data_IF_689704414159
#
_entry.id   IF_689704414159
#
_cell.length_a   1.000
_cell.length_b   1.000
_cell.length_c   1.000
_cell.angle_alpha   90.00
_cell.angle_beta   90.00
_cell.angle_gamma   90.00
#
_symmetry.space_group_name_H-M   'P 1'
#
loop_
_entity.id
_entity.type
_entity.pdbx_description
1 polymer ?
#
# COMPACT_ATOMS: atom_id res chain seq x y z
N UNK A 1 24.82 5.64 12.38
CA UNK A 1 23.82 6.29 11.76
C UNK A 1 22.95 7.38 12.45
N UNK A 2 22.62 8.44 12.65
CA UNK A 2 21.71 9.10 13.27
C UNK A 2 20.18 8.55 13.28
N UNK A 3 19.61 8.14 14.08
CA UNK A 3 18.13 8.00 14.14
C UNK A 3 17.29 8.94 13.84
N UNK A 4 16.74 9.21 12.53
CA UNK A 4 15.90 10.69 12.49
C UNK A 4 14.51 10.31 13.66
N UNK A 5 14.35 10.19 14.43
CA UNK A 5 13.29 9.85 15.35
C UNK A 5 14.03 9.25 16.70
N UNK A 6 14.14 9.76 17.74
CA UNK A 6 14.74 9.37 18.76
C UNK A 6 13.60 8.68 19.82
N UNK A 7 12.88 9.97 20.00
CA UNK A 7 11.60 9.13 20.94
C UNK A 7 10.07 9.22 20.60
N UNK A 8 9.46 8.96 21.10
CA UNK A 8 7.98 8.99 20.62
C UNK A 8 7.07 10.64 21.34
N UNK A 9 6.66 11.31 20.30
CA UNK A 9 6.10 12.86 20.23
C UNK A 9 5.01 12.69 19.06
N UNK A 10 4.09 13.52 19.64
CA UNK A 10 2.87 14.18 18.92
C UNK A 10 3.15 14.99 18.28
N UNK A 11 2.94 14.69 17.02
CA UNK A 11 3.19 16.26 15.63
C UNK A 11 1.65 16.03 14.53
N UNK A 12 1.63 17.36 14.04
CA UNK A 12 0.64 18.07 13.31
C UNK A 12 0.62 18.29 12.06
N UNK A 13 0.68 17.27 11.37
CA UNK A 13 1.37 17.44 9.51
C UNK A 13 0.69 17.48 8.58
N UNK A 14 0.94 17.17 7.51
CA UNK A 14 0.22 16.83 6.44
C UNK A 14 1.05 15.49 5.71
N UNK A 15 -0.40 14.45 5.06
CA UNK A 15 -0.17 13.18 4.99
C UNK A 15 1.57 13.12 4.37
N UNK A 16 1.68 13.78 3.11
CA UNK A 16 2.95 13.91 2.80
C UNK A 16 4.24 14.24 3.26
N UNK A 17 3.99 15.05 4.18
CA UNK A 17 5.08 15.37 5.23
C UNK A 17 5.32 13.91 5.93
N UNK A 18 4.23 13.66 6.21
CA UNK A 18 3.86 12.10 7.36
C UNK A 18 5.02 11.27 6.56
N UNK A 19 4.67 10.92 5.35
CA UNK A 19 5.67 9.74 4.45
C UNK A 19 7.25 10.33 4.26
N UNK A 20 7.08 11.45 4.48
CA UNK A 20 8.49 11.90 4.24
C UNK A 20 9.61 11.33 5.31
N UNK A 21 8.55 12.03 6.50
CA UNK A 21 9.55 11.48 8.33
C UNK A 21 8.93 9.88 8.19
N UNK A 22 8.51 8.95 7.71
CA UNK A 22 7.91 7.48 8.01
C UNK A 22 9.31 6.96 7.40
N UNK A 23 9.21 7.29 6.02
CA UNK A 23 10.80 6.81 5.31
C UNK A 23 11.76 7.48 5.37
N UNK A 24 11.88 8.52 6.43
CA UNK A 24 13.27 8.55 7.47
C UNK A 24 13.53 7.85 8.47
N UNK A 25 12.27 7.41 9.00
CA UNK A 25 12.43 6.80 10.54
C UNK A 25 12.87 5.38 9.83
N UNK A 26 12.29 4.60 8.68
CA UNK A 26 12.24 3.39 8.10
C UNK A 26 13.93 3.11 7.59
N UNK A 27 14.69 3.98 7.65
CA UNK A 27 15.62 4.38 7.03
C UNK A 27 15.95 4.34 5.23
N UNK A 28 15.14 4.63 5.07
CA UNK A 28 15.67 4.91 3.64
C UNK A 28 16.76 6.07 3.32
N UNK A 29 17.27 5.71 2.45
CA UNK A 29 18.36 6.19 1.52
C UNK A 29 18.33 7.12 0.85
N UNK A 30 17.86 6.76 -0.45
CA UNK A 30 17.42 7.45 -1.43
C UNK A 30 16.08 7.38 -1.68
N UNK A 31 15.99 8.48 -2.23
CA UNK A 31 14.18 8.88 -2.83
C UNK A 31 14.57 9.21 -4.30
N UNK A 32 13.58 8.52 -5.40
CA UNK A 32 13.58 8.76 -6.40
C UNK A 32 12.76 9.22 -7.33
N UNK A 33 12.46 10.07 -8.17
CA UNK A 33 11.01 10.82 -8.06
C UNK A 33 10.63 11.78 -9.41
N UNK A 34 9.16 12.13 -9.85
CA UNK A 34 8.67 12.58 -11.08
C UNK A 34 7.77 13.87 -10.33
N UNK A 35 7.83 15.16 -9.88
CA UNK A 35 6.68 15.33 -9.77
C UNK A 35 5.25 15.29 -10.06
N UNK A 36 4.76 14.91 -9.07
CA UNK A 36 3.26 14.78 -9.65
C UNK A 36 2.03 15.53 -8.50
N UNK A 37 1.02 15.61 -8.59
CA UNK A 37 0.21 16.12 -8.01
C UNK A 37 -0.90 15.03 -7.76
N UNK A 38 -1.18 14.68 -6.27
CA UNK A 38 -1.06 15.49 -5.40
C UNK A 38 0.40 15.04 -4.20
N UNK A 39 0.99 13.92 -4.62
CA UNK A 39 2.20 13.47 -3.71
C UNK A 39 3.61 14.10 -3.95
N UNK A 40 3.85 15.50 -4.61
CA UNK A 40 4.98 16.50 -4.88
C UNK A 40 5.51 16.64 -4.14
N UNK A 41 4.82 16.83 -3.15
CA UNK A 41 5.47 17.65 -1.80
C UNK A 41 6.06 16.75 -0.70
N UNK A 42 6.06 15.43 -0.86
CA UNK A 42 6.24 13.99 -0.54
C UNK A 42 8.36 14.16 -0.96
N UNK A 43 8.20 14.55 -2.00
CA UNK A 43 9.35 14.83 -2.85
C UNK A 43 10.00 16.57 -2.20
N UNK A 44 9.36 17.54 -2.20
CA UNK A 44 9.70 18.56 -1.38
C UNK A 44 9.98 18.48 0.30
N UNK A 45 9.19 17.93 0.85
CA UNK A 45 9.70 17.42 2.39
C UNK A 45 10.98 16.87 2.51
N UNK A 46 10.93 15.26 1.51
CA UNK A 46 12.64 14.53 1.68
C UNK A 46 13.01 15.43 1.24
N UNK A 47 13.45 16.47 0.29
CA UNK A 47 14.56 16.72 -0.32
C UNK A 47 15.23 17.97 0.77
N UNK A 48 14.29 18.47 1.88
CA UNK A 48 14.34 19.31 2.62
C UNK A 48 15.04 18.50 3.99
N UNK A 49 14.50 17.25 4.23
CA UNK A 49 14.94 16.55 5.66
C UNK A 49 16.57 15.68 5.59
N UNK A 50 16.14 15.05 4.25
CA UNK A 50 17.17 13.99 3.88
C UNK A 50 18.85 14.39 3.61
N UNK A 51 19.37 15.48 3.54
CA UNK A 51 20.36 16.21 3.89
C UNK A 51 21.16 16.11 5.45
N UNK A 52 19.80 16.45 6.06
CA UNK A 52 19.97 16.47 7.35
C UNK A 52 20.35 14.92 8.41
N UNK A 53 20.41 14.21 7.24
CA UNK A 53 20.42 11.99 7.79
C UNK A 53 21.60 11.59 6.96
N UNK A 54 22.53 12.38 5.92
CA UNK A 54 22.96 12.06 4.62
C UNK A 54 22.30 11.24 3.78
N UNK A 55 21.07 11.85 3.43
CA UNK A 55 20.38 11.05 2.25
C UNK A 55 20.18 11.71 1.01
N UNK A 56 20.31 10.74 0.15
CA UNK A 56 20.10 10.88 -1.31
C UNK A 56 18.69 11.81 -1.87
N UNK A 57 18.51 12.08 -2.93
CA UNK A 57 17.45 12.33 -3.74
C UNK A 57 18.34 12.95 -5.30
N UNK A 58 17.32 12.04 -5.97
CA UNK A 58 17.26 12.72 -7.38
C UNK A 58 16.01 12.66 -7.81
N UNK A 59 15.61 14.07 -8.71
CA UNK A 59 14.19 14.14 -9.30
C UNK A 59 14.81 13.06 -10.94
N UNK A 60 14.01 12.47 -11.28
CA UNK A 60 13.84 11.74 -12.96
C UNK A 60 13.09 12.82 -14.20
N UNK A 61 13.50 12.62 -15.08
CA UNK A 61 12.64 13.43 -16.12
C UNK A 61 11.03 12.61 -15.95
N UNK A 62 10.98 11.46 -15.67
CA UNK A 62 9.50 10.62 -15.48
C UNK A 62 9.57 9.49 -14.32
N UNK A 63 8.35 9.33 -14.36
CA UNK A 63 8.48 8.09 -12.62
C UNK A 63 9.20 6.46 -13.56
N UNK A 64 8.83 6.32 -14.70
CA UNK A 64 9.18 5.12 -15.78
C UNK A 64 11.42 5.16 -14.85
N UNK A 65 11.38 6.21 -14.80
CA UNK A 65 13.68 6.33 -15.19
C UNK A 65 13.20 6.58 -13.41
N UNK A 66 12.30 6.85 -12.53
CA UNK A 66 12.63 6.66 -11.31
C UNK A 66 12.41 5.41 -10.45
N UNK A 67 11.58 4.67 -10.92
CA UNK A 67 11.51 3.53 -10.98
C UNK A 67 12.53 2.46 -11.25
N UNK A 68 13.18 2.62 -12.33
CA UNK A 68 15.03 1.99 -12.61
C UNK A 68 15.87 1.98 -11.61
N UNK A 69 15.57 3.54 -11.34
CA UNK A 69 16.62 4.74 -10.31
C UNK A 69 16.72 3.77 -9.03
N UNK A 70 15.28 3.39 -8.86
CA UNK A 70 15.32 3.03 -7.20
C UNK A 70 15.87 1.46 -7.64
N UNK A 71 15.51 0.52 -8.31
CA UNK A 71 15.95 -0.90 -8.53
C UNK A 71 17.76 -0.66 -8.87
N UNK A 72 18.83 0.34 -9.61
CA UNK A 72 19.49 0.03 -9.54
C UNK A 72 20.29 0.26 -7.75
N UNK A 73 19.71 1.29 -6.97
CA UNK A 73 20.11 2.15 -6.21
C UNK A 73 19.68 0.49 -4.87
N UNK A 74 18.65 -0.45 -5.35
CA UNK A 74 18.16 -1.46 -4.32
C UNK A 74 19.34 -2.46 -4.79
N UNK A 75 19.55 -2.86 -6.07
CA UNK A 75 20.91 -3.70 -5.93
C UNK A 75 22.16 -3.63 -5.64
N UNK A 76 22.29 -2.27 -5.86
CA UNK A 76 23.79 -1.54 -5.15
C UNK A 76 23.74 -1.97 -3.61
N UNK A 77 22.51 -2.22 -2.56
CA UNK A 77 22.35 -2.36 -1.62
C UNK A 77 21.98 -1.00 -0.83
N UNK A 78 21.26 -0.46 -1.68
CA UNK A 78 20.41 1.28 -1.14
C UNK A 78 19.23 0.81 -0.76
N UNK A 79 18.45 1.24 0.22
CA UNK A 79 17.01 1.38 0.66
C UNK A 79 16.39 2.47 0.08
N UNK A 80 16.14 2.16 -1.11
CA UNK A 80 15.14 2.97 -2.35
C UNK A 80 13.96 3.41 -2.29
N UNK A 81 13.08 4.24 -2.02
CA UNK A 81 12.01 4.04 -2.48
C UNK A 81 11.54 5.30 -3.82
N UNK A 82 10.22 5.51 -4.16
CA UNK A 82 9.34 6.57 -4.90
C UNK A 82 8.07 7.10 -4.30
N UNK A 83 7.52 7.72 -5.00
CA UNK A 83 6.18 8.20 -4.70
C UNK A 83 5.77 8.49 -5.71
N UNK A 84 4.44 8.53 -6.37
CA UNK A 84 3.45 8.62 -7.23
C UNK A 84 1.78 9.06 -7.43
N UNK A 85 1.43 9.30 -8.60
CA UNK A 85 -0.03 9.54 -8.55
C UNK A 85 -0.73 9.35 -9.96
N UNK A 86 -1.66 8.53 -10.17
CA UNK A 86 -2.34 8.75 -11.46
C UNK A 86 -1.36 8.23 -12.77
N UNK A 87 -1.25 9.13 -13.48
CA UNK A 87 -0.87 8.60 -14.78
C UNK A 87 0.75 8.18 -13.97
N UNK A 88 1.40 8.98 -13.28
CA UNK A 88 2.76 8.13 -13.05
C UNK A 88 2.77 6.77 -12.46
N UNK A 89 1.61 6.35 -11.61
CA UNK A 89 1.27 4.84 -11.32
C UNK A 89 1.50 3.89 -12.64
N UNK A 90 0.86 4.41 -13.81
CA UNK A 90 0.87 3.63 -15.06
C UNK A 90 2.32 3.49 -15.67
N UNK A 91 2.76 4.56 -15.66
CA UNK A 91 4.35 4.59 -15.78
C UNK A 91 5.29 3.64 -15.06
N UNK A 92 4.87 4.05 -13.52
CA UNK A 92 5.93 2.58 -12.69
C UNK A 92 5.31 1.29 -12.89
N UNK A 93 4.17 0.77 -13.50
CA UNK A 93 4.24 -0.65 -13.84
C UNK A 93 5.42 -1.67 -14.81
N UNK A 94 6.60 -0.89 -15.63
CA UNK A 94 7.70 -1.75 -16.19
C UNK A 94 8.40 -1.94 -15.18
N UNK A 95 9.27 -0.70 -14.67
CA UNK A 95 9.90 -1.37 -12.82
C UNK A 95 9.09 -2.18 -11.66
N UNK A 96 8.37 -2.36 -12.00
CA UNK A 96 7.37 -3.19 -10.94
C UNK A 96 7.72 -4.60 -11.33
N UNK A 97 7.08 -4.36 -12.27
CA UNK A 97 7.20 -5.87 -13.15
C UNK A 97 8.48 -6.87 -12.92
N UNK A 98 9.41 -5.92 -13.60
CA UNK A 98 10.94 -6.31 -13.12
C UNK A 98 11.51 -6.29 -11.86
N UNK A 99 10.73 -5.95 -11.13
CA UNK A 99 11.14 -5.52 -9.29
C UNK A 99 10.10 -7.02 -8.94
N UNK A 100 9.18 -7.44 -9.11
CA UNK A 100 8.11 -8.68 -8.85
C UNK A 100 9.55 -10.14 -9.74
N UNK A 101 9.51 -9.76 -10.91
CA UNK A 101 10.51 -11.17 -11.39
C UNK A 101 11.85 -11.33 -10.20
N UNK A 102 12.73 -10.54 -10.28
CA UNK A 102 13.67 -10.27 -9.89
C UNK A 102 13.69 -10.43 -8.19
N UNK A 103 12.52 -10.11 -7.56
CA UNK A 103 12.29 -9.86 -6.05
C UNK A 103 13.31 -8.53 -5.20
N UNK A 104 12.66 -7.66 -6.05
CA UNK A 104 13.54 -6.26 -5.65
C UNK A 104 12.71 -5.79 -4.66
N UNK A 105 12.86 -5.09 -3.39
CA UNK A 105 12.14 -4.43 -2.23
C UNK A 105 12.26 -3.40 -2.74
N UNK A 106 11.30 -2.95 -3.87
CA UNK A 106 11.12 -1.22 -4.23
C UNK A 106 10.30 -1.31 -3.62
N UNK A 107 10.00 0.14 -2.34
CA UNK A 107 8.81 0.77 -2.26
C UNK A 107 8.12 2.13 -2.75
N UNK A 108 6.63 1.69 -3.15
CA UNK A 108 6.15 2.75 -3.27
C UNK A 108 5.09 3.15 -2.66
N UNK A 109 4.94 4.78 -2.48
CA UNK A 109 4.06 5.69 -2.01
C UNK A 109 3.10 6.25 -3.26
N UNK A 110 1.60 5.90 -2.97
CA UNK A 110 0.40 6.39 -3.94
C UNK A 110 -0.49 7.21 -3.37
N UNK A 111 -0.48 8.75 -3.35
CA UNK A 111 -1.13 9.15 -3.41
C UNK A 111 -2.48 9.38 -4.24
N UNK A 112 -3.48 8.39 -4.30
CA UNK A 112 -4.62 8.04 -5.21
C UNK A 112 -5.39 9.42 -5.81
N UNK A 113 -5.48 9.51 -7.13
CA UNK A 113 -6.16 10.87 -7.68
C UNK A 113 -7.16 10.24 -8.88
N UNK A 114 -8.02 11.07 -9.80
CA UNK A 114 -8.71 10.54 -10.22
C UNK A 114 -8.40 10.32 -11.83
N UNK A 115 -8.57 9.32 -12.35
CA UNK A 115 -8.57 8.97 -13.82
C UNK A 115 -9.99 8.88 -14.59
N UNK A 116 -9.52 8.51 -15.84
CA UNK A 116 -8.26 7.98 -16.16
C UNK A 116 -7.09 8.96 -16.87
N UNK A 117 -6.03 8.90 -17.01
CA UNK A 117 -4.97 10.11 -17.39
C UNK A 117 -4.66 11.31 -15.97
N UNK A 118 -4.64 12.18 -16.77
CA UNK A 118 -4.70 13.30 -15.72
C UNK A 118 -5.84 13.42 -15.03
N UNK A 119 -7.08 13.35 -15.48
CA UNK A 119 -8.26 13.46 -15.12
C UNK A 119 -8.65 14.57 -13.91
N UNK A 120 -8.17 14.59 -12.68
CA UNK A 120 -8.22 15.41 -11.21
C UNK A 120 -6.88 15.11 -10.71
N UNK A 121 -6.57 16.21 -9.80
CA UNK A 121 -5.53 16.45 -9.18
C UNK A 121 -6.01 16.56 -7.98
N UNK A 122 -7.17 16.13 -7.26
CA UNK A 122 -7.91 16.26 -6.21
C UNK A 122 -7.58 14.86 -5.11
N UNK A 123 -8.43 13.81 -5.78
CA UNK A 123 -8.77 12.78 -4.74
C UNK A 123 -9.79 11.41 -5.80
N UNK A 124 -8.97 10.20 -5.46
CA UNK A 124 -10.10 8.95 -5.94
C UNK A 124 -9.30 7.58 -5.14
N UNK A 125 -10.13 6.33 -5.32
CA UNK A 125 -9.53 5.52 -5.01
C UNK A 125 -9.31 4.59 -6.18
N UNK A 126 -9.32 5.28 -7.59
CA UNK A 126 -9.35 4.40 -8.84
C UNK A 126 -7.86 3.82 -9.15
N UNK A 127 -6.76 3.83 -8.65
CA UNK A 127 -5.49 2.93 -8.65
C UNK A 127 -5.65 2.01 -7.78
N UNK A 128 -6.34 1.39 -7.19
CA UNK A 128 -6.60 0.00 -6.16
C UNK A 128 -5.98 -1.09 -7.20
N UNK A 129 -7.06 -1.45 -8.72
CA UNK A 129 -6.46 -2.43 -9.21
C UNK A 129 -5.20 -2.24 -10.45
N UNK A 130 -4.84 -1.41 -10.22
CA UNK A 130 -3.52 -0.68 -10.88
C UNK A 130 -2.66 -1.47 -9.99
N UNK A 131 -2.89 -0.87 -8.92
CA UNK A 131 -1.59 -1.53 -7.82
C UNK A 131 -1.50 -2.67 -7.02
N UNK A 132 -2.56 -3.33 -7.40
CA UNK A 132 -2.65 -4.83 -6.64
C UNK A 132 -2.15 -5.54 -7.52
N UNK A 133 -2.60 -5.29 -9.59
CA UNK A 133 -2.27 -6.57 -10.45
C UNK A 133 -1.92 -5.67 -11.73
N UNK A 134 -1.44 -4.69 -11.58
CA UNK A 134 -1.03 -3.96 -13.00
C UNK A 134 0.52 -4.56 -12.97
N UNK A 135 0.68 -4.10 -14.36
CA UNK A 135 2.19 -5.00 -15.22
C UNK A 135 1.76 -6.18 -15.93
N UNK A 136 3.03 -6.97 -16.33
CA UNK A 136 2.35 -8.32 -17.07
C UNK A 136 2.94 -9.59 -16.31
N UNK A 137 2.82 -10.09 -14.69
CA UNK A 137 3.27 -10.65 -14.10
C UNK A 137 1.57 -11.38 -13.21
N UNK A 138 1.96 -11.66 -11.98
CA UNK A 138 0.96 -12.36 -11.07
C UNK A 138 0.64 -11.54 -10.13
N UNK A 139 1.58 -10.32 -9.78
CA UNK A 139 1.27 -9.49 -9.06
C UNK A 139 1.80 -9.68 -7.61
N UNK A 140 2.65 -10.59 -7.47
CA UNK A 140 3.20 -10.68 -6.35
C UNK A 140 3.90 -9.32 -5.88
N UNK A 141 3.05 -8.78 -4.59
CA UNK A 141 3.25 -7.41 -4.09
C UNK A 141 2.62 -7.24 -3.04
N UNK A 142 3.24 -6.42 -2.29
CA UNK A 142 2.19 -6.22 -1.02
C UNK A 142 1.62 -4.63 -1.16
N UNK A 143 0.40 -4.15 -0.81
CA UNK A 143 -0.42 -3.24 -0.70
C UNK A 143 -1.41 -2.82 0.13
N UNK A 144 -0.72 -2.02 0.86
CA UNK A 144 -1.15 -1.45 2.08
C UNK A 144 -2.60 -0.16 1.60
N UNK A 145 -3.49 0.31 2.14
CA UNK A 145 -4.51 1.41 2.21
C UNK A 145 -4.97 1.77 3.67
N UNK A 146 -4.26 3.11 3.29
CA UNK A 146 -4.34 4.02 4.96
C UNK A 146 -5.40 4.88 4.60
N UNK A 147 -5.75 4.91 5.99
CA UNK A 147 -7.33 5.88 5.93
C UNK A 147 -6.33 6.79 7.41
N UNK A 148 -5.85 6.96 7.95
CA UNK A 148 -5.54 8.26 8.61
C UNK A 148 -3.69 8.64 8.97
N UNK A 149 -3.00 9.61 8.97
CA UNK A 149 -1.66 9.91 9.14
C UNK A 149 -1.24 9.03 9.98
N UNK A 150 -1.63 8.52 11.61
CA UNK A 150 -0.97 7.70 11.84
C UNK A 150 -0.71 6.22 10.84
N UNK A 151 -1.98 5.76 10.37
CA UNK A 151 -1.48 4.42 9.47
C UNK A 151 -0.06 4.94 8.31
N UNK A 152 -0.85 6.36 7.81
CA UNK A 152 0.30 6.41 6.54
C UNK A 152 2.27 6.76 7.46
N UNK A 153 2.28 6.55 8.56
CA UNK A 153 3.13 6.37 9.13
C UNK A 153 3.59 5.36 9.45
N UNK A 154 2.39 4.53 10.16
CA UNK A 154 2.98 3.20 10.46
C UNK A 154 3.04 2.34 9.22
N UNK A 155 2.37 2.04 8.30
CA UNK A 155 2.69 1.14 6.94
C UNK A 155 3.30 1.75 6.20
N UNK A 156 4.26 3.06 6.10
CA UNK A 156 5.10 3.24 5.24
C UNK A 156 6.17 2.65 5.72
N UNK A 157 6.20 2.61 7.18
CA UNK A 157 7.67 2.22 7.80
C UNK A 157 7.54 0.61 7.58
N UNK A 158 6.42 0.15 8.24
CA UNK A 158 6.02 -1.45 8.18
C UNK A 158 6.03 -1.91 6.55
N UNK A 159 5.64 -0.76 5.19
CA UNK A 159 6.20 -1.49 4.02
C UNK A 159 7.73 -1.42 3.80
N UNK A 160 8.65 -0.76 4.30
CA UNK A 160 10.09 -0.76 3.72
C UNK A 160 10.47 -2.43 4.88
N UNK A 161 10.23 -2.82 5.86
CA UNK A 161 10.12 -3.72 6.84
C UNK A 161 9.76 -5.10 5.96
N UNK A 162 8.80 -5.03 5.40
CA UNK A 162 8.26 -5.83 4.74
C UNK A 162 8.67 -6.55 3.14
N UNK A 163 8.86 -5.55 2.84
CA UNK A 163 9.73 -5.13 1.35
C UNK A 163 10.82 -6.23 1.14
N UNK A 164 11.69 -5.95 2.35
CA UNK A 164 13.03 -6.40 2.68
C UNK A 164 13.22 -7.83 3.33
N UNK A 165 12.05 -7.91 3.99
CA UNK A 165 12.06 -9.10 4.79
C UNK A 165 11.79 -10.05 3.47
N UNK A 166 10.42 -9.97 3.11
CA UNK A 166 10.02 -11.08 2.56
C UNK A 166 10.27 -10.58 0.64
N UNK A 167 10.93 -9.54 0.20
CA UNK A 167 11.82 -9.29 -0.98
C UNK A 167 10.52 -9.75 -1.83
N UNK A 168 9.49 -8.57 -1.81
CA UNK A 168 8.22 -8.17 -2.72
C UNK A 168 8.11 -6.86 -2.62
N UNK A 169 7.73 -5.98 -4.14
CA UNK A 169 7.58 -4.94 -3.88
C UNK A 169 6.05 -4.47 -3.39
N UNK A 170 6.23 -3.07 -2.59
CA UNK A 170 5.28 -2.99 -1.58
C UNK A 170 4.84 -1.74 -1.85
N UNK A 171 3.54 -1.38 -1.42
CA UNK A 171 2.71 -0.14 -1.69
C UNK A 171 1.97 0.21 -0.66
N UNK A 172 2.12 1.53 -0.25
CA UNK A 172 1.27 2.20 0.29
C UNK A 172 0.53 3.50 -0.43
N UNK A 173 -1.26 2.64 -0.46
CA UNK A 173 -1.96 3.66 -0.58
C UNK A 173 -2.55 4.53 0.30
N UNK A 174 -2.29 6.04 -0.15
CA UNK A 174 -2.93 7.03 0.66
C UNK A 174 -3.91 7.80 -0.61
N UNK A 175 -4.65 8.55 -0.77
CA UNK A 175 -5.01 9.72 -1.37
C UNK A 175 -5.32 11.35 -1.37
N UNK A 176 -5.37 11.80 -2.11
CA UNK A 176 -5.67 13.10 -2.32
C UNK A 176 -5.86 14.05 -0.86
N UNK A 177 -6.77 13.56 -0.41
CA UNK A 177 -7.16 14.47 0.71
C UNK A 177 -6.62 14.02 1.68
N UNK A 178 -5.68 12.67 2.05
CA UNK A 178 -4.72 12.01 3.01
C UNK A 178 -3.43 12.86 3.11
N UNK A 179 -3.35 13.04 2.01
CA UNK A 179 -2.30 13.73 1.53
C UNK A 179 -1.86 15.02 2.18
N UNK A 180 -2.83 16.17 1.84
CA UNK A 180 -2.89 17.27 1.82
C UNK A 180 -3.60 17.59 3.67
N UNK A 181 -4.50 17.46 3.71
CA UNK A 181 -5.56 18.01 5.18
C UNK A 181 -4.20 17.56 6.16
N UNK A 182 -4.25 18.14 7.13
CA UNK A 182 -3.47 18.04 8.88
C UNK A 182 -4.47 17.10 10.02
N UNK A 183 -3.17 16.41 9.99
CA UNK A 183 -4.01 15.45 11.47
C UNK A 183 -2.73 15.49 12.61
N UNK A 184 -3.13 15.05 13.79
CA UNK A 184 -2.50 14.51 14.31
C UNK A 184 -2.18 13.26 14.67
N UNK A 185 -0.95 13.00 14.71
CA UNK A 185 -0.68 11.46 15.06
C UNK A 185 0.95 11.08 15.78
N UNK A 186 1.44 10.43 16.26
CA UNK A 186 2.23 9.94 16.94
C UNK A 186 3.66 9.43 16.05
N UNK A 187 4.40 10.13 15.91
CA UNK A 187 5.89 9.83 15.74
C UNK A 187 6.43 9.32 16.51
N UNK A 188 7.57 7.66 16.13
CA UNK A 188 8.07 7.02 17.31
C UNK A 188 9.12 6.12 16.53
N UNK A 189 10.31 5.98 17.35
CA UNK A 189 11.47 4.92 16.10
C UNK A 189 10.46 3.80 16.47
N UNK A 190 10.94 3.23 14.95
CA UNK A 190 10.30 2.01 14.47
C UNK A 190 10.81 0.90 15.80
N UNK A 191 11.97 0.78 16.47
CA UNK A 191 12.63 0.03 16.57
C UNK A 191 11.56 -0.75 18.06
N UNK A 192 11.34 0.53 18.90
CA UNK A 192 10.33 0.77 19.81
C UNK A 192 9.38 -0.06 19.13
N UNK A 193 8.49 -0.51 18.13
CA UNK A 193 7.68 -1.37 18.00
C UNK A 193 8.10 -2.75 17.04
N UNK A 194 9.27 -2.78 17.30
CA UNK A 194 10.06 -4.07 16.55
C UNK A 194 9.85 -4.55 14.71
N UNK A 195 9.43 -3.05 14.69
CA UNK A 195 9.79 -2.85 13.21
C UNK A 195 11.34 -2.12 13.02
N UNK A 196 12.46 -2.43 13.33
CA UNK A 196 13.95 -2.10 13.21
C UNK A 196 13.85 -2.81 11.79
N UNK A 197 14.74 -1.04 11.17
CA UNK A 197 15.68 -1.44 9.97
C UNK A 197 15.76 -2.76 9.67
N UNK A 198 15.96 -3.25 8.37
CA UNK A 198 16.65 -4.70 8.15
C UNK A 198 17.66 -3.99 7.28
N UNK A 199 19.05 -4.48 7.54
CA UNK A 199 20.23 -4.14 6.55
C UNK A 199 20.00 -4.25 5.65
N UNK A 200 19.98 -3.61 4.61
CA UNK A 200 19.99 -3.54 3.50
C UNK A 200 21.31 -3.83 3.13
N UNK A 201 21.58 -5.15 2.28
CA UNK A 201 22.73 -5.85 1.93
C UNK A 201 22.59 -5.53 0.52
N UNK A 202 24.04 -5.36 -0.66
CA UNK A 202 24.15 -5.33 -1.80
C UNK A 202 23.78 -6.72 -2.16
N UNK A 203 22.66 -6.66 -3.09
CA UNK A 203 21.95 -7.55 -3.95
C UNK A 203 22.68 -8.13 -5.36
N UNK A 204 23.58 -7.33 -5.70
CA UNK A 204 24.45 -7.56 -6.89
C UNK A 204 25.74 -7.43 -6.46
N UNK A 205 26.47 -8.36 -5.64
CA UNK A 205 27.53 -8.23 -5.75
C UNK A 205 28.03 -9.54 -5.39
N UNK A 206 29.63 -9.48 -6.09
CA UNK A 206 30.90 -10.96 -5.57
C UNK A 206 30.99 -10.77 -4.65
N UNK A 207 31.73 -12.05 -3.96
CA UNK A 207 32.95 -12.31 -3.56
C UNK A 207 34.26 -11.35 -3.89
N UNK A 208 34.81 -10.79 -2.77
CA UNK A 208 35.69 -9.73 -3.48
C UNK A 208 36.98 -10.92 -3.92
N UNK A 209 37.69 -10.67 -4.64
CA UNK A 209 39.66 -11.08 -5.12
C UNK A 209 39.90 -12.32 -4.30
N UNK A 210 39.65 -12.17 -2.61
CA UNK A 210 40.09 -13.42 -1.44
C UNK A 210 38.78 -14.64 -1.02
N UNK A 211 37.83 -14.19 -1.96
CA UNK A 211 36.35 -15.25 -2.05
C UNK A 211 35.55 -15.36 -0.70
N UNK A 212 35.92 -13.86 0.23
CA UNK A 212 35.11 -13.68 1.44
C UNK A 212 33.46 -12.68 0.85
N UNK A 213 33.13 -12.65 1.10
CA UNK A 213 31.20 -12.25 1.33
C UNK A 213 30.56 -12.60 0.73
N UNK A 214 28.94 -12.23 0.52
CA UNK A 214 28.09 -13.49 -0.29
C UNK A 214 27.94 -14.10 -1.45
N UNK A 215 27.80 -14.98 -1.81
CA UNK A 215 27.46 -16.03 -2.87
C UNK A 215 27.13 -15.11 -4.01
N UNK A 216 27.62 -14.90 -4.99
CA UNK A 216 27.22 -14.55 -6.24
C UNK A 216 25.81 -14.93 -6.76
N UNK A 217 24.95 -13.75 -6.63
CA UNK A 217 23.48 -14.05 -6.61
C UNK A 217 23.24 -13.81 -8.55
N UNK A 218 22.77 -15.37 -9.28
CA UNK A 218 21.88 -14.50 -10.39
C UNK A 218 20.78 -14.38 -10.33
N UNK A 219 20.49 -12.56 -10.77
CA UNK A 219 19.36 -12.57 -10.78
C UNK A 219 18.89 -12.48 -12.55
N UNK A 220 17.85 -13.49 -12.74
CA UNK A 220 17.24 -12.93 -14.19
C UNK A 220 15.91 -12.29 -14.33
N UNK A 221 15.78 -11.77 -15.35
CA UNK A 221 14.90 -11.06 -15.70
C UNK A 221 14.38 -11.77 -17.36
N UNK A 222 14.89 -12.40 -17.67
CA UNK A 222 14.97 -13.16 -19.22
C UNK A 222 15.14 -14.38 -19.11
N UNK A 223 14.43 -15.55 -19.83
CA UNK A 223 14.52 -16.91 -19.98
C UNK A 223 13.95 -17.41 -21.12
N UNK A 224 15.18 -18.19 -21.38
CA UNK A 224 15.21 -18.53 -23.44
C UNK A 224 14.09 -19.81 -23.00
N UNK A 225 13.71 -20.63 -21.75
CA UNK A 225 13.38 -21.75 -21.81
C UNK A 225 12.02 -21.21 -21.00
N UNK A 226 10.63 -21.69 -21.33
CA UNK A 226 9.43 -21.70 -20.90
C UNK A 226 9.09 -22.50 -19.52
N UNK A 227 9.92 -23.83 -19.41
CA UNK A 227 9.95 -24.79 -18.20
C UNK A 227 10.64 -24.08 -17.02
N UNK A 228 11.65 -23.40 -17.25
CA UNK A 228 12.84 -22.48 -16.25
C UNK A 228 11.97 -21.62 -16.04
N UNK A 229 11.01 -20.36 -16.51
CA UNK A 229 10.01 -19.71 -15.82
C UNK A 229 9.36 -20.01 -15.19
N UNK A 230 8.06 -21.22 -15.31
CA UNK A 230 7.51 -21.54 -14.78
C UNK A 230 7.76 -22.08 -13.66
N UNK A 231 8.96 -22.75 -13.30
CA UNK A 231 9.23 -23.25 -12.02
C UNK A 231 9.75 -22.11 -11.15
N UNK A 232 10.62 -21.10 -11.81
CA UNK A 232 11.12 -20.06 -10.62
C UNK A 232 9.30 -19.10 -10.96
N UNK A 233 8.65 -19.36 -11.26
CA UNK A 233 7.23 -18.37 -11.07
C UNK A 233 6.32 -19.33 -9.88
N UNK A 234 6.48 -20.61 -9.87
CA UNK A 234 5.56 -21.74 -8.98
C UNK A 234 6.11 -21.21 -8.04
N UNK A 235 7.62 -21.24 -7.59
CA UNK A 235 8.35 -21.26 -6.26
C UNK A 235 7.97 -19.53 -5.76
N UNK A 236 7.58 -18.64 -6.67
CA UNK A 236 7.60 -17.20 -6.02
C UNK A 236 6.56 -16.91 -5.40
N UNK A 237 5.51 -17.58 -6.29
CA UNK A 237 4.35 -17.40 -5.67
C UNK A 237 3.62 -18.73 -4.43
N UNK A 238 4.64 -19.61 -4.34
CA UNK A 238 4.88 -20.49 -3.11
C UNK A 238 4.82 -20.01 -1.92
N UNK A 239 6.01 -18.72 -2.46
CA UNK A 239 6.69 -17.51 -1.39
C UNK A 239 5.97 -16.38 -0.75
N UNK A 240 5.03 -16.00 -1.86
CA UNK A 240 4.30 -15.29 -1.45
C UNK A 240 2.85 -15.88 -0.95
N UNK A 241 2.27 -17.01 -1.17
CA UNK A 241 1.32 -17.33 -0.14
C UNK A 241 1.85 -17.76 1.12
N UNK A 242 2.98 -18.02 1.40
CA UNK A 242 3.63 -18.56 2.81
C UNK A 242 3.98 -17.00 3.60
N UNK A 243 3.88 -15.97 2.58
CA UNK A 243 4.37 -14.88 3.29
C UNK A 243 2.67 -13.74 3.75
N UNK A 244 1.75 -13.93 3.01
CA UNK A 244 0.66 -13.87 2.95
C UNK A 244 -0.20 -14.00 4.12
N UNK A 245 -0.05 -15.13 4.47
CA UNK A 245 -0.64 -15.72 6.05
C UNK A 245 0.06 -14.63 7.64
N UNK A 246 1.36 -14.04 6.98
CA UNK A 246 1.84 -13.21 8.22
C UNK A 246 1.48 -11.34 7.38
N UNK A 247 1.06 -11.49 6.64
CA UNK A 247 1.13 -9.98 5.90
C UNK A 247 -0.35 -9.47 5.67
N UNK A 248 -1.28 -10.49 5.89
CA UNK A 248 -2.72 -10.05 5.49
C UNK A 248 -3.16 -9.58 7.15
N UNK A 249 -3.65 -7.84 6.94
CA UNK A 249 -4.04 -7.26 8.05
C UNK A 249 -5.63 -6.63 7.47
N UNK A 250 -6.40 -6.54 8.29
CA UNK A 250 -7.95 -5.61 8.19
C UNK A 250 -8.50 -5.48 9.91
N UNK A 251 -9.59 -4.29 9.79
CA UNK A 251 -10.48 -4.19 10.32
C UNK A 251 -11.46 -4.80 10.56
N UNK A 252 -12.56 -5.27 11.86
CA UNK A 252 -13.68 -5.17 11.82
C UNK A 252 -14.55 -4.84 12.83
N UNK A 253 -15.55 -4.42 13.01
CA UNK A 253 -16.14 -3.45 14.10
C UNK A 253 -17.93 -4.23 13.57
N UNK A 254 -18.13 -4.66 14.95
CA UNK A 254 -19.26 -5.65 14.21
C UNK A 254 -19.59 -6.76 15.31
N UNK A 255 -21.00 -7.66 15.33
CA UNK A 255 -21.78 -8.71 16.60
C UNK A 255 -21.93 -9.45 15.57
N UNK A 256 -21.97 -10.91 16.25
CA UNK A 256 -22.95 -12.00 14.81
C UNK A 256 -24.10 -11.29 14.85
N UNK A 257 -25.04 -11.89 14.05
CA UNK A 257 -26.44 -11.75 14.02
C UNK A 257 -26.53 -10.31 13.01
N UNK A 258 -25.88 -9.61 12.43
CA UNK A 258 -25.93 -8.13 11.81
C UNK A 258 -26.45 -8.70 10.68
N UNK A 259 -27.24 -7.77 9.98
CA UNK A 259 -27.98 -7.77 8.71
C UNK A 259 -27.43 -7.33 7.49
N UNK A 260 -26.37 -6.69 7.48
CA UNK A 260 -25.48 -6.23 6.73
C UNK A 260 -23.91 -5.90 7.16
N UNK A 261 -23.52 -6.49 6.04
CA UNK A 261 -21.73 -5.79 6.29
C UNK A 261 -21.60 -4.54 5.11
N UNK A 262 -21.46 -3.40 5.51
CA UNK A 262 -20.83 -2.50 5.24
C UNK A 262 -18.50 -2.74 4.98
N UNK A 263 -18.78 -2.38 3.67
CA UNK A 263 -16.99 -2.78 3.37
C UNK A 263 -16.48 -1.58 2.59
N UNK A 264 -15.53 -1.01 2.94
CA UNK A 264 -14.71 -0.21 2.23
C UNK A 264 -13.40 0.22 2.95
N UNK A 265 -12.30 1.01 1.77
CA UNK A 265 -11.08 0.85 2.02
C UNK A 265 -10.63 2.23 2.39
N UNK A 266 -8.98 2.54 2.84
CA UNK A 266 -8.77 4.01 2.91
C UNK A 266 -9.81 4.85 3.92
N UNK A 267 -9.79 5.89 2.98
CA UNK A 267 -10.42 7.38 4.06
C UNK A 267 -11.60 6.99 3.73
N UNK A 268 -12.58 6.39 2.63
CA UNK A 268 -13.84 5.91 2.36
C UNK A 268 -14.10 4.72 3.95
N UNK A 269 -12.97 4.03 3.70
CA UNK A 269 -13.12 3.43 4.68
C UNK A 269 -13.50 3.83 6.14
N UNK A 270 -13.24 4.82 6.22
CA UNK A 270 -13.37 5.57 7.87
C UNK A 270 -14.24 6.17 7.75
N UNK A 271 -15.41 6.81 6.93
CA UNK A 271 -16.54 7.49 6.68
C UNK A 271 -17.10 5.96 6.47
N UNK A 272 -17.29 5.13 6.28
CA UNK A 272 -17.80 4.10 6.84
C UNK A 272 -17.90 3.33 7.91
N UNK A 273 -16.96 2.92 8.46
CA UNK A 273 -16.71 3.01 10.62
C UNK A 273 -17.70 3.99 10.69
N UNK A 274 -17.43 5.27 10.71
CA UNK A 274 -18.04 6.59 11.23
C UNK A 274 -19.88 5.89 11.79
N UNK A 275 -20.08 6.06 10.30
CA UNK A 275 -21.24 5.32 9.17
C UNK A 275 -21.90 4.38 10.38
N UNK A 276 -21.18 3.30 10.48
CA UNK A 276 -21.60 2.18 11.00
C UNK A 276 -22.15 1.90 12.64
N UNK A 277 -20.66 3.29 13.13
CA UNK A 277 -20.55 3.01 14.17
C UNK A 277 -21.82 3.70 14.51
N UNK A 278 -22.51 4.98 14.03
CA UNK A 278 -23.52 5.87 14.57
C UNK A 278 -25.02 5.05 14.42
N UNK A 279 -25.04 4.33 13.16
CA UNK A 279 -26.18 3.38 12.65
C UNK A 279 -26.41 2.45 14.37
N UNK A 280 -25.34 2.12 14.76
CA UNK A 280 -25.65 1.04 15.96
C UNK A 280 -25.68 1.94 16.55
N UNK A 281 -25.73 3.10 17.43
CA UNK A 281 -26.37 3.97 18.43
C UNK A 281 -27.77 3.93 18.59
N UNK A 282 -28.33 4.00 17.03
CA UNK A 282 -29.46 4.12 16.65
C UNK A 282 -29.99 2.37 16.93
N UNK A 283 -29.63 1.38 17.17
CA UNK A 283 -29.56 -0.12 17.21
C UNK A 283 -29.91 -0.74 15.88
N UNK A 284 -29.34 -0.05 14.98
CA UNK A 284 -29.45 -0.84 13.41
C UNK A 284 -27.95 -2.09 13.79
N UNK A 285 -28.70 -3.27 13.28
CA UNK A 285 -27.55 -4.27 13.57
C UNK A 285 -26.81 -4.56 11.84
N UNK A 286 -25.93 -3.59 12.08
CA UNK A 286 -24.83 -3.20 11.01
C UNK A 286 -23.51 -3.29 11.31
N UNK A 287 -22.62 -4.26 10.50
CA UNK A 287 -21.17 -4.28 10.84
C UNK A 287 -19.94 -3.70 9.91
N UNK A 288 -19.03 -3.54 10.16
CA UNK A 288 -17.99 -2.89 9.39
C UNK A 288 -16.81 -3.84 9.11
N UNK A 289 -16.11 -4.04 7.62
CA UNK A 289 -15.25 -4.52 7.19
C UNK A 289 -14.48 -3.82 6.76
N UNK A 290 -12.76 -3.63 7.11
CA UNK A 290 -12.11 -2.57 5.88
C UNK A 290 -11.06 -3.62 5.63
N UNK A 291 -10.76 -4.39 4.41
CA UNK A 291 -8.97 -4.30 4.45
C UNK A 291 -8.16 -3.32 4.47
N UNK A 292 -7.45 -3.69 4.74
CA UNK A 292 -5.89 -2.66 5.07
C UNK A 292 -4.75 -3.05 4.47
N UNK A 293 -4.88 -4.53 4.30
CA UNK A 293 -3.94 -5.30 3.51
C UNK A 293 -5.30 -5.06 1.78
N UNK A 294 -4.49 -4.91 0.89
CA UNK A 294 -5.67 -5.31 -0.43
C UNK A 294 -4.99 -6.23 -1.44
N UNK A 295 -3.38 -6.58 -1.46
CA UNK A 295 -2.82 -7.40 -2.02
C UNK A 295 -1.53 -7.87 -0.86
N UNK A 296 -1.76 -9.13 -0.38
CA UNK A 296 -2.88 -9.95 -0.15
C UNK A 296 -3.92 -9.61 0.49
N UNK A 297 -5.01 -10.17 -0.39
CA UNK A 297 -6.52 -9.64 0.43
C UNK A 297 -7.00 -10.57 1.65
N UNK A 298 -7.47 -9.95 2.65
CA UNK A 298 -8.10 -10.75 3.90
C UNK A 298 -8.99 -11.49 3.38
N UNK A 299 -9.13 -12.18 2.54
CA UNK A 299 -10.43 -13.55 2.14
C UNK A 299 -10.80 -14.30 3.65
N UNK A 300 -10.09 -14.86 4.18
CA UNK A 300 -10.83 -15.90 5.59
C UNK A 300 -11.98 -14.79 5.78
N UNK A 301 -11.04 -13.79 6.79
CA UNK A 301 -11.88 -12.89 7.29
C UNK A 301 -12.96 -11.74 6.83
N UNK A 302 -12.87 -11.65 5.42
CA UNK A 302 -14.21 -11.21 5.10
C UNK A 302 -15.26 -12.36 5.17
N UNK A 303 -14.72 -13.57 4.91
CA UNK A 303 -15.83 -14.19 4.84
C UNK A 303 -16.77 -14.98 6.48
N UNK A 304 -15.65 -14.37 7.73
CA UNK A 304 -16.19 -14.30 8.48
C UNK A 304 -17.05 -13.62 8.86
N UNK A 305 -16.50 -12.29 8.22
CA UNK A 305 -17.37 -10.98 8.55
C UNK A 305 -19.25 -11.43 7.94
N UNK A 306 -18.88 -11.84 6.41
CA UNK A 306 -20.24 -12.06 5.81
C UNK A 306 -21.25 -12.77 6.65
N UNK A 307 -20.66 -14.35 7.42
CA UNK A 307 -21.14 -14.84 8.06
C UNK A 307 -21.87 -14.27 9.36
N UNK A 308 -21.14 -13.92 10.17
CA UNK A 308 -21.23 -12.75 11.50
C UNK A 308 -22.44 -11.58 10.80
N UNK A 309 -23.37 -11.30 9.53
CA UNK A 309 -23.95 -9.96 8.67
C UNK A 309 -24.47 -11.13 7.81
N UNK A 310 -25.13 -12.03 7.84
CA UNK A 310 -26.26 -12.51 7.10
C UNK A 310 -25.92 -12.86 6.26
N UNK A 311 -24.80 -12.94 5.33
CA UNK A 311 -24.35 -13.27 4.01
C UNK A 311 -24.81 -11.90 3.45
N UNK A 312 -24.47 -10.67 3.67
CA UNK A 312 -25.24 -9.48 2.95
C UNK A 312 -24.10 -8.41 3.21
N UNK A 313 -23.79 -7.82 2.04
CA UNK A 313 -22.98 -6.87 1.52
C UNK A 313 -23.18 -5.59 1.03
N UNK A 314 -22.74 -4.61 1.36
CA UNK A 314 -22.66 -2.98 0.95
C UNK A 314 -21.18 -2.41 0.89
N UNK A 315 -20.86 -2.58 -0.61
CA UNK A 315 -19.64 -1.87 -0.84
C UNK A 315 -19.74 -0.53 -1.56
N UNK A 316 -18.75 0.29 -0.46
CA UNK A 316 -18.58 1.37 -0.34
C UNK A 316 -17.19 1.89 -1.23
N UNK A 317 -16.94 2.94 -2.33
CA UNK A 317 -15.43 3.13 -3.07
C UNK A 317 -15.91 4.37 -3.49
N UNK A 318 -15.13 5.05 -4.15
CA UNK A 318 -14.62 6.56 -4.49
C UNK A 318 -13.91 5.72 -5.69
N UNK A 319 -14.62 4.70 -6.78
CA UNK A 319 -13.86 3.96 -7.84
C UNK A 319 -15.24 3.33 -8.00
N UNK A 320 -14.91 2.92 -9.37
CA UNK A 320 -16.34 1.64 -10.18
C UNK A 320 -16.21 0.28 -9.78
N UNK A 321 -16.35 -0.51 -8.80
CA UNK A 321 -16.15 -1.68 -8.43
C UNK A 321 -14.68 -2.37 -8.33
N UNK A 322 -13.53 -1.04 -8.11
CA UNK A 322 -12.26 -1.87 -7.80
C UNK A 322 -11.97 -2.73 -6.67
N UNK A 323 -12.32 -1.96 -5.42
CA UNK A 323 -12.91 -2.63 -3.98
C UNK A 323 -13.70 -4.44 -4.54
N UNK A 324 -15.05 -3.63 -5.12
CA UNK A 324 -16.02 -4.32 -4.92
C UNK A 324 -15.91 -5.73 -5.69
N UNK A 325 -15.43 -6.12 -6.87
CA UNK A 325 -14.56 -6.77 -7.44
C UNK A 325 -13.62 -7.62 -6.89
N UNK A 326 -12.72 -7.21 -5.88
CA UNK A 326 -11.87 -7.76 -5.16
C UNK A 326 -12.44 -8.30 -3.70
N UNK A 327 -13.47 -7.92 -3.03
CA UNK A 327 -14.80 -8.26 -2.28
C UNK A 327 -15.74 -9.59 -2.46
N UNK A 328 -15.66 -9.45 -3.67
CA UNK A 328 -16.87 -10.24 -4.01
C UNK A 328 -16.28 -11.50 -4.72
N UNK A 329 -14.76 -11.60 -5.37
CA UNK A 329 -14.03 -12.41 -5.54
C UNK A 329 -13.76 -13.22 -4.11
N UNK A 330 -13.18 -12.54 -3.38
CA UNK A 330 -12.79 -12.56 -1.99
C UNK A 330 -14.53 -13.41 -0.90
N UNK A 331 -15.32 -13.15 -1.31
CA UNK A 331 -16.40 -14.11 -0.56
C UNK A 331 -16.33 -15.44 -0.83
N UNK A 332 -15.70 -15.71 -1.63
CA UNK A 332 -15.43 -17.27 -2.60
C UNK A 332 -16.78 -18.02 -2.64
N UNK A 333 -16.88 -19.12 -1.75
CA UNK A 333 -18.02 -20.26 -1.53
C UNK A 333 -19.24 -19.73 -0.58
N UNK A 334 -19.05 -18.29 -0.17
CA UNK A 334 -20.38 -18.25 0.45
C UNK A 334 -21.05 -16.98 0.03
N UNK A 335 -22.68 -17.75 0.29
CA UNK A 335 -23.70 -17.81 -0.53
C UNK A 335 -24.20 -15.92 -0.25
N UNK A 336 -23.70 -15.04 -1.15
CA UNK A 336 -24.42 -13.54 -0.69
C UNK A 336 -25.88 -13.88 -0.94
N UNK A 337 -26.63 -13.32 -0.11
CA UNK A 337 -27.92 -13.08 0.06
C UNK A 337 -28.19 -11.44 -0.71
N UNK A 338 -27.32 -10.67 -0.48
CA UNK A 338 -27.74 -9.83 -1.07
C UNK A 338 -26.48 -9.15 -0.99
N UNK A 339 -25.95 -8.24 -2.61
CA UNK A 339 -24.71 -7.62 -2.55
C UNK A 339 -24.95 -6.29 -3.33
N UNK A 340 -24.92 -5.48 -2.70
CA UNK A 340 -25.29 -3.61 -3.19
C UNK A 340 -23.92 -2.95 -2.93
N UNK A 341 -23.88 -1.98 -3.71
CA UNK A 341 -22.72 -1.04 -4.31
C UNK A 341 -23.28 0.77 -3.81
N UNK A 342 -22.39 1.10 -3.14
CA UNK A 342 -22.38 2.55 -3.37
C UNK A 342 -20.87 3.30 -3.85
N UNK A 343 -21.00 3.65 -4.96
CA UNK A 343 -20.16 3.84 -6.22
C UNK A 343 -19.82 4.99 -6.65
N UNK A 344 -18.58 6.08 -6.25
CA UNK A 344 -18.59 7.28 -6.55
C UNK A 344 -17.31 7.74 -7.20
N UNK A 345 -16.93 6.98 -8.67
CA UNK A 345 -15.89 7.06 -9.17
C UNK A 345 -15.43 8.60 -9.28
N UNK A 346 -13.71 9.13 -8.85
CA UNK A 346 -13.64 10.69 -8.73
C UNK A 346 -14.35 11.15 -7.43
N UNK A 347 -14.83 10.94 -6.31
CA UNK A 347 -15.98 12.00 -5.26
C UNK A 347 -15.85 10.87 -4.07
N UNK A 348 -15.07 12.14 -3.34
CA UNK A 348 -15.49 11.60 -1.92
C UNK A 348 -16.75 10.70 -1.42
N UNK A 349 -17.30 10.53 -0.62
CA UNK A 349 -17.96 10.00 -0.03
C UNK A 349 -18.32 10.21 1.37
N UNK A 350 -19.57 10.72 2.05
CA UNK A 350 -19.32 11.25 3.46
C UNK A 350 -19.46 9.78 4.00
N UNK A 351 -19.77 10.29 5.27
CA UNK A 351 -20.31 9.25 6.65
C UNK A 351 -21.91 9.22 6.72
N UNK A 352 -23.03 10.41 6.08
CA UNK A 352 -24.20 10.50 6.00
C UNK A 352 -24.80 10.13 4.68
N UNK A 353 -24.04 10.04 3.60
CA UNK A 353 -24.19 9.06 2.27
C UNK A 353 -24.33 7.73 2.64
N UNK A 354 -22.98 7.14 3.32
CA UNK A 354 -23.40 5.27 3.57
C UNK A 354 -24.31 5.26 4.65
N UNK A 355 -24.80 6.08 5.43
CA UNK A 355 -25.70 5.83 6.34
C UNK A 355 -27.48 5.92 5.64
N UNK A 356 -27.37 6.69 4.61
CA UNK A 356 -28.36 6.70 3.64
C UNK A 356 -28.53 5.27 2.95
N UNK A 357 -27.67 5.47 2.21
CA UNK A 357 -27.56 4.01 1.60
C UNK A 357 -27.67 2.42 2.27
N UNK A 358 -27.61 2.73 3.86
CA UNK A 358 -27.54 1.47 4.58
C UNK A 358 -28.96 1.16 5.09
N UNK A 359 -29.93 2.53 4.74
CA UNK A 359 -30.92 2.82 5.12
C UNK A 359 -32.28 2.19 4.14
N UNK A 360 -32.57 2.06 3.07
CA UNK A 360 -32.82 1.98 2.01
C UNK A 360 -32.58 0.59 1.55
#
# INVERSE_FOLDING_TARGET
MQKAVQRERREFMTGNEVVAWAALAAGAEYMFGYPITPQNEIMHYWRRLAPQFERGFLQTEDELSAGFACLGAILSGKVAFSATAGPGTVLFQEPLSMAEMMRLPVVVVVQQRGGPSTATVIYSQQEVTLTCFGGNGEGLRLVYSTASHQELYDYTIKAFHQAWRYRFPTFVLGDGYQAKMREAFFMYDPESKGLGTIPAEPILGGRDPDGEGPPLLHLRNAFSVEEELAEVLKRQMSDFKAAASHLVEHEFVGNPGADLLVVGHGIVGRAARAAVEELRTYGKKVNFFRPITLRPFPEEALQQALEASSNAMLVVESADGQLGRMARLASGSVALRHFDTLYRPGVGITSEEIREAVLV
#
